data_IF_117955903684
#
_entry.id   IF_117955903684
#
_cell.length_a   1.000
_cell.length_b   1.000
_cell.length_c   1.000
_cell.angle_alpha   90.00
_cell.angle_beta   90.00
_cell.angle_gamma   90.00
#
_symmetry.space_group_name_H-M   'P 1'
#
loop_
_entity.id
_entity.type
_entity.pdbx_description
1 polymer ?
#
# COMPACT_ATOMS: atom_id res chain seq x y z
N UNK A 1 0.92 2.38 26.60
CA UNK A 1 1.88 3.37 25.90
C UNK A 1 2.10 2.67 24.63
N UNK A 2 2.13 3.40 23.47
CA UNK A 2 2.29 3.53 22.04
C UNK A 2 3.67 3.86 21.60
N UNK A 3 4.37 3.49 20.74
CA UNK A 3 6.49 3.83 20.52
C UNK A 3 6.12 5.14 20.09
N UNK A 4 5.12 5.38 19.55
CA UNK A 4 5.09 7.13 18.84
C UNK A 4 3.86 7.62 18.93
N UNK A 5 3.49 8.79 19.91
CA UNK A 5 2.45 9.75 20.08
C UNK A 5 2.55 10.99 19.20
N UNK A 6 2.08 11.16 17.73
CA UNK A 6 1.59 12.53 17.44
C UNK A 6 0.41 12.96 17.27
N UNK A 7 -0.34 12.15 18.00
CA UNK A 7 -1.83 12.83 17.93
C UNK A 7 -1.94 14.05 17.87
N UNK A 8 -1.33 14.97 18.26
CA UNK A 8 -1.28 16.82 18.46
C UNK A 8 -1.76 17.10 17.23
N UNK A 9 -0.87 16.58 15.88
CA UNK A 9 -0.75 17.08 14.64
C UNK A 9 -0.98 16.08 13.67
N UNK A 10 -1.45 14.86 13.79
CA UNK A 10 -2.17 13.94 13.11
C UNK A 10 -3.84 14.09 12.52
N UNK A 11 -4.40 14.39 11.91
CA UNK A 11 -5.94 14.28 11.64
C UNK A 11 -6.27 13.01 12.23
N UNK A 12 -7.51 13.22 13.14
CA UNK A 12 -8.11 12.87 13.82
C UNK A 12 -9.35 11.98 12.75
N UNK A 13 -9.51 11.12 11.90
CA UNK A 13 -10.74 10.76 11.45
C UNK A 13 -12.18 10.54 12.39
N UNK A 14 -13.07 11.62 12.04
CA UNK A 14 -14.35 11.48 12.88
C UNK A 14 -15.34 10.05 12.46
N UNK A 15 -15.58 9.94 11.23
CA UNK A 15 -16.47 8.69 10.58
C UNK A 15 -15.71 7.84 9.95
N UNK A 16 -16.01 6.37 9.92
CA UNK A 16 -15.83 5.45 9.00
C UNK A 16 -15.49 5.73 7.61
N UNK A 17 -14.30 5.26 7.43
CA UNK A 17 -14.09 5.12 5.43
C UNK A 17 -13.33 6.27 5.53
N UNK A 18 -13.06 7.46 6.38
CA UNK A 18 -11.77 8.09 6.13
C UNK A 18 -10.52 7.98 6.62
N UNK A 19 -9.70 8.05 5.11
CA UNK A 19 -8.41 7.26 5.19
C UNK A 19 -7.38 8.07 5.61
N UNK A 20 -7.74 9.32 5.89
CA UNK A 20 -6.68 10.46 7.13
C UNK A 20 -6.12 9.55 8.04
N UNK A 21 -5.02 10.32 8.80
CA UNK A 21 -4.26 9.71 9.61
C UNK A 21 -2.80 9.18 9.58
N UNK A 22 -2.68 8.72 10.68
CA UNK A 22 -1.37 7.85 10.14
C UNK A 22 -1.34 6.69 9.42
N UNK A 23 -0.37 6.92 8.26
CA UNK A 23 -0.77 5.95 7.55
C UNK A 23 0.47 5.48 6.95
N UNK A 24 1.68 5.36 7.06
CA UNK A 24 2.92 4.56 6.82
C UNK A 24 4.05 5.04 8.32
N UNK A 25 4.50 3.73 8.14
CA UNK A 25 5.73 3.47 9.09
C UNK A 25 6.75 2.58 8.47
N UNK A 26 7.80 3.12 8.42
CA UNK A 26 9.46 2.38 8.26
C UNK A 26 10.21 2.33 9.06
N UNK A 27 11.46 1.76 9.47
CA UNK A 27 12.40 1.57 10.21
C UNK A 27 13.72 1.69 9.09
N UNK A 28 14.80 2.62 9.03
CA UNK A 28 15.51 2.80 8.51
C UNK A 28 16.31 1.28 8.60
N UNK A 29 16.97 0.96 6.95
CA UNK A 29 18.14 -0.51 7.57
C UNK A 29 18.98 -0.62 8.22
N UNK A 30 19.51 0.26 8.17
CA UNK A 30 20.63 0.92 9.54
C UNK A 30 19.91 1.22 11.30
N UNK A 31 18.71 0.91 11.73
CA UNK A 31 18.23 1.60 12.94
C UNK A 31 18.65 0.85 13.90
N UNK A 32 19.55 -0.58 14.23
CA UNK A 32 20.30 -0.86 14.77
C UNK A 32 21.56 0.67 15.28
N UNK A 33 21.74 0.77 14.83
CA UNK A 33 23.40 1.77 14.56
C UNK A 33 22.53 3.74 14.75
N UNK A 34 21.42 3.67 13.82
CA UNK A 34 21.33 5.33 13.93
C UNK A 34 20.07 5.31 14.60
N UNK A 35 18.90 4.69 15.12
CA UNK A 35 17.85 4.83 16.01
C UNK A 35 16.16 5.27 15.06
N UNK A 36 16.75 5.73 13.37
CA UNK A 36 15.89 6.33 12.52
C UNK A 36 14.92 5.54 12.07
N UNK A 37 14.13 5.99 12.13
CA UNK A 37 12.82 5.65 11.40
C UNK A 37 11.83 6.80 10.74
N UNK A 38 10.83 6.45 10.05
CA UNK A 38 10.12 7.19 9.06
C UNK A 38 8.29 7.02 9.39
N UNK A 39 7.72 8.16 8.98
CA UNK A 39 6.29 7.76 8.76
C UNK A 39 5.34 9.02 7.82
N UNK A 40 4.78 8.48 7.20
CA UNK A 40 3.55 8.99 6.64
C UNK A 40 2.09 9.63 6.85
N UNK A 41 1.96 10.31 7.17
CA UNK A 41 0.23 11.10 7.97
C UNK A 41 -0.06 11.95 6.99
N UNK A 42 -1.36 12.16 7.54
CA UNK A 42 -1.81 13.68 7.21
C UNK A 42 -1.98 13.91 8.13
N UNK A 43 -1.63 15.68 8.37
CA UNK A 43 -1.71 16.64 9.29
C UNK A 43 -3.12 17.32 9.27
N UNK A 44 -3.21 18.27 10.35
CA UNK A 44 -4.48 18.90 10.61
C UNK A 44 -4.85 19.51 9.30
N UNK A 45 -3.78 20.27 8.71
CA UNK A 45 -3.64 21.29 7.81
C UNK A 45 -4.20 20.00 6.24
N UNK A 46 -4.21 19.10 5.88
CA UNK A 46 -4.55 18.28 5.17
C UNK A 46 -3.43 17.75 4.37
N UNK A 47 -2.29 18.42 4.66
CA UNK A 47 -0.97 17.58 3.48
C UNK A 47 -0.90 16.39 3.84
N UNK A 48 -0.37 15.52 2.63
CA UNK A 48 0.51 14.39 3.36
C UNK A 48 1.87 14.80 3.59
N UNK A 49 2.45 14.62 4.99
CA UNK A 49 3.67 15.04 5.83
C UNK A 49 4.32 13.46 5.76
N UNK A 50 5.80 13.31 5.11
CA UNK A 50 6.56 12.30 5.50
C UNK A 50 7.65 12.88 5.95
N UNK A 51 8.19 11.95 7.40
CA UNK A 51 8.62 12.67 8.74
C UNK A 51 9.87 11.62 8.71
N UNK A 52 11.03 11.83 9.28
CA UNK A 52 12.33 11.39 10.39
C UNK A 52 11.76 11.63 11.41
N UNK A 53 11.92 10.43 12.40
CA UNK A 53 11.94 10.92 13.45
C UNK A 53 13.27 9.70 14.33
N UNK A 54 13.62 10.06 15.69
CA UNK A 54 14.61 8.97 16.08
C UNK A 54 14.07 8.48 17.40
N UNK A 55 14.42 7.13 17.64
CA UNK A 55 14.06 6.32 18.85
C UNK A 55 14.81 7.02 20.52
N UNK A 56 14.25 6.87 21.21
CA UNK A 56 14.70 7.03 22.71
C UNK A 56 15.69 5.96 23.30
N UNK A 57 15.15 4.52 23.08
CA UNK A 57 14.83 3.33 23.68
C UNK A 57 14.01 2.65 22.24
N UNK A 58 14.17 1.19 22.67
CA UNK A 58 13.55 0.17 21.47
C UNK A 58 12.31 0.24 21.65
N UNK A 59 11.74 1.05 22.89
CA UNK A 59 9.82 0.91 22.95
C UNK A 59 9.29 2.16 22.96
N UNK A 60 10.34 3.29 22.88
CA UNK A 60 9.74 4.70 23.08
C UNK A 60 10.53 5.59 22.22
N UNK A 61 10.01 6.13 21.38
CA UNK A 61 10.76 7.55 20.07
C UNK A 61 10.71 8.74 20.73
N UNK A 62 11.52 9.71 20.46
CA UNK A 62 11.45 11.06 20.76
C UNK A 62 10.58 12.08 19.80
N UNK A 63 9.49 12.14 20.41
CA UNK A 63 8.44 13.16 19.47
C UNK A 63 8.86 14.19 18.84
N UNK A 64 10.01 15.00 19.83
CA UNK A 64 10.35 15.93 19.49
C UNK A 64 11.74 16.02 18.44
N UNK A 65 12.02 14.87 17.77
CA UNK A 65 13.20 14.55 16.84
C UNK A 65 12.36 14.63 15.56
N UNK A 66 11.19 14.77 15.25
CA UNK A 66 10.83 15.14 13.82
C UNK A 66 11.24 15.95 13.32
N UNK A 67 11.69 15.52 11.96
CA UNK A 67 12.22 15.83 10.90
C UNK A 67 11.71 15.98 9.35
N UNK A 68 10.56 16.99 9.19
CA UNK A 68 9.69 16.92 8.15
C UNK A 68 10.75 16.62 6.48
N UNK A 69 10.70 15.36 5.86
CA UNK A 69 11.43 15.35 4.78
C UNK A 69 10.78 15.90 3.54
N UNK A 70 9.21 15.68 3.22
CA UNK A 70 8.68 16.51 2.52
C UNK A 70 7.12 16.74 2.74
N UNK A 71 6.49 17.47 2.13
CA UNK A 71 4.50 17.85 2.64
C UNK A 71 4.07 18.19 0.90
N UNK A 72 3.01 17.66 1.08
CA UNK A 72 2.51 17.56 0.02
C UNK A 72 0.51 17.81 0.06
N UNK A 73 0.69 19.12 -0.56
CA UNK A 73 -1.12 19.37 0.05
C UNK A 73 -2.10 18.21 -0.70
N UNK A 74 -2.69 17.80 -0.17
CA UNK A 74 -3.69 16.89 -0.50
C UNK A 74 -5.10 17.73 -1.57
N UNK A 75 -5.43 17.33 -2.69
CA UNK A 75 -6.23 17.90 -3.08
C UNK A 75 -7.79 17.99 -2.63
N UNK A 76 -8.07 16.50 -2.32
CA UNK A 76 -9.02 16.00 -2.00
C UNK A 76 -9.22 14.74 -0.08
N UNK A 77 -9.97 14.88 0.14
CA UNK A 77 -9.75 13.91 1.68
C UNK A 77 -9.69 12.39 1.60
N UNK A 78 -9.32 12.09 0.83
CA UNK A 78 -9.52 10.53 0.44
C UNK A 78 -8.36 10.39 -0.86
N UNK A 79 -8.04 8.92 -0.97
CA UNK A 79 -6.83 8.46 -1.91
C UNK A 79 -5.84 8.85 -1.59
N UNK A 80 -5.27 8.84 0.04
CA UNK A 80 -3.75 9.17 0.37
C UNK A 80 -3.03 8.46 -0.14
N UNK A 81 -3.09 6.96 0.08
CA UNK A 81 -2.08 6.33 -0.16
C UNK A 81 -1.80 6.04 1.51
N UNK A 82 -0.26 6.39 1.34
CA UNK A 82 0.53 6.25 2.55
C UNK A 82 1.49 5.51 2.96
N UNK A 83 1.72 3.99 2.24
CA UNK A 83 2.40 3.28 2.69
C UNK A 83 4.02 3.36 2.70
N UNK A 84 4.74 2.51 3.43
CA UNK A 84 6.40 3.09 3.34
C UNK A 84 6.53 1.90 3.19
N UNK A 85 8.06 1.57 2.63
CA UNK A 85 9.22 0.75 2.92
C UNK A 85 10.18 0.93 2.12
N UNK A 86 11.60 0.70 2.63
CA UNK A 86 12.84 0.52 2.35
C UNK A 86 12.98 -1.15 1.31
N UNK A 87 13.09 -0.62 0.26
CA UNK A 87 13.62 -1.05 -0.67
C UNK A 87 15.07 -1.90 -0.47
N UNK A 88 14.99 -3.22 -0.98
CA UNK A 88 16.55 -4.07 -1.10
C UNK A 88 17.69 -3.36 -1.81
N UNK A 89 17.34 -2.17 -2.36
CA UNK A 89 18.22 -0.89 -2.71
C UNK A 89 18.77 0.09 -2.44
N UNK A 90 17.89 0.37 -0.54
CA UNK A 90 18.28 0.74 0.36
C UNK A 90 17.29 2.23 0.37
N UNK A 91 16.76 2.36 -0.78
CA UNK A 91 16.05 3.38 -1.03
C UNK A 91 14.73 3.40 -0.20
N UNK A 92 13.84 4.49 0.18
CA UNK A 92 12.57 4.72 0.63
C UNK A 92 11.23 4.63 -0.53
N UNK A 93 10.73 3.42 -0.86
CA UNK A 93 9.59 3.78 -1.88
C UNK A 93 8.14 4.30 -0.54
N UNK A 94 7.16 5.42 -1.21
CA UNK A 94 6.29 5.50 -0.69
C UNK A 94 5.35 5.67 -1.49
N UNK A 95 4.30 5.09 -1.47
CA UNK A 95 3.12 5.15 -1.90
C UNK A 95 2.16 6.30 -1.74
N UNK A 96 1.46 6.76 -3.32
CA UNK A 96 0.77 8.49 -2.71
C UNK A 96 -0.36 7.94 -4.02
N UNK A 97 -1.55 8.18 -3.64
CA UNK A 97 -2.64 7.82 -4.14
C UNK A 97 -2.88 9.22 -5.17
N UNK A 98 -3.98 8.94 -5.94
CA UNK A 98 -4.35 9.87 -6.93
C UNK A 98 -4.79 11.21 -6.59
N UNK A 99 -5.01 11.34 -5.36
CA UNK A 99 -5.23 12.90 -4.32
C UNK A 99 -6.69 12.45 -4.32
N UNK A 100 -7.69 11.94 -5.12
CA UNK A 100 -8.90 11.59 -4.34
C UNK A 100 -10.16 11.87 -5.45
N UNK A 101 -11.35 11.78 -4.91
CA UNK A 101 -12.46 11.89 -6.09
C UNK A 101 -12.56 11.03 -7.21
N UNK A 102 -13.81 10.76 -7.04
CA UNK A 102 -14.14 9.66 -8.51
C UNK A 102 -13.68 10.11 -9.29
N UNK A 103 -12.70 8.78 -9.98
CA UNK A 103 -12.75 9.00 -11.61
C UNK A 103 -11.38 10.11 -11.89
N UNK A 104 -10.72 10.40 -10.54
CA UNK A 104 -9.65 11.37 -10.93
C UNK A 104 -9.41 12.63 -12.01
N UNK A 105 -10.22 13.25 -11.36
CA UNK A 105 -10.47 15.02 -12.09
C UNK A 105 -9.09 15.11 -12.53
N UNK A 106 -8.78 15.43 -11.85
CA UNK A 106 -6.82 15.75 -12.05
C UNK A 106 -5.92 15.15 -13.04
N UNK A 107 -6.71 13.88 -13.15
CA UNK A 107 -5.88 13.10 -14.21
C UNK A 107 -4.26 12.62 -13.68
N UNK A 108 -4.40 12.95 -12.60
CA UNK A 108 -2.93 13.08 -11.42
C UNK A 108 -2.54 11.36 -11.59
N UNK A 109 -3.20 10.62 -11.74
CA UNK A 109 -2.69 9.28 -11.82
C UNK A 109 -1.48 9.13 -13.30
N UNK A 110 -1.73 9.68 -14.57
CA UNK A 110 -1.36 10.18 -15.69
C UNK A 110 -0.40 11.15 -15.87
N UNK A 111 -0.76 12.51 -15.37
CA UNK A 111 0.23 13.10 -14.72
C UNK A 111 1.71 13.38 -14.71
N UNK A 112 3.19 13.09 -14.96
CA UNK A 112 4.38 12.92 -14.22
C UNK A 112 4.56 14.14 -13.89
N UNK A 113 4.25 15.66 -13.60
CA UNK A 113 4.33 16.58 -12.81
C UNK A 113 4.06 16.75 -11.72
N UNK A 114 3.35 15.51 -11.44
CA UNK A 114 2.80 15.59 -9.82
C UNK A 114 3.33 14.18 -9.05
N UNK A 115 3.14 14.07 -7.81
CA UNK A 115 3.01 12.98 -6.83
C UNK A 115 2.09 12.01 -6.69
N UNK A 116 0.94 12.39 -7.31
CA UNK A 116 -0.23 11.98 -7.03
C UNK A 116 -0.32 10.69 -7.67
N UNK A 117 -0.67 9.82 -7.24
CA UNK A 117 -1.26 8.12 -8.20
C UNK A 117 0.29 7.74 -9.01
N UNK A 118 0.89 7.96 -7.99
CA UNK A 118 2.52 7.19 -7.89
C UNK A 118 2.72 6.28 -6.88
N UNK A 119 4.10 5.89 -7.00
CA UNK A 119 5.19 4.94 -6.02
C UNK A 119 6.11 6.06 -5.97
N UNK A 120 6.36 6.41 -5.56
CA UNK A 120 7.79 7.13 -5.63
C UNK A 120 9.00 6.39 -4.56
N UNK A 121 10.11 6.72 -5.09
CA UNK A 121 11.58 6.05 -4.64
C UNK A 121 12.63 7.51 -4.57
N UNK A 122 13.09 7.82 -3.12
CA UNK A 122 13.65 8.87 -2.71
C UNK A 122 14.74 8.09 -1.68
N UNK A 123 16.62 9.23 -1.23
CA UNK A 123 17.39 8.89 -0.93
C UNK A 123 16.96 9.86 0.42
N UNK A 124 16.43 9.11 1.54
CA UNK A 124 16.46 9.77 2.84
C UNK A 124 18.25 10.30 3.45
N UNK A 125 19.13 9.32 3.04
CA UNK A 125 20.66 9.69 3.30
C UNK A 125 20.74 11.13 2.97
N UNK A 126 20.45 11.73 2.13
CA UNK A 126 19.98 13.31 1.77
C UNK A 126 19.69 14.01 2.38
N UNK A 127 19.82 15.07 2.70
CA UNK A 127 18.79 16.11 3.26
C UNK A 127 18.28 17.09 2.34
N UNK A 128 16.77 17.73 2.28
CA UNK A 128 16.07 17.07 2.77
C UNK A 128 15.70 15.63 2.70
N UNK A 129 15.73 15.27 1.45
CA UNK A 129 16.36 13.92 0.60
C UNK A 129 16.95 14.41 -0.70
N UNK A 130 17.49 12.69 -0.83
CA UNK A 130 17.96 12.93 -3.06
C UNK A 130 16.75 11.82 -3.62
N UNK A 131 17.02 12.45 -5.00
CA UNK A 131 16.35 11.87 -5.74
C UNK A 131 17.61 10.59 -6.35
N UNK A 132 17.09 9.16 -6.28
CA UNK A 132 18.03 7.97 -6.68
C UNK A 132 18.44 7.88 -8.15
N UNK A 133 19.77 8.50 -8.79
CA UNK A 133 19.94 8.98 -9.66
C UNK A 133 19.21 7.61 -10.98
N UNK A 134 19.28 6.62 -10.66
CA UNK A 134 18.59 5.45 -11.15
C UNK A 134 16.98 5.57 -11.30
N UNK A 135 16.48 6.20 -10.52
CA UNK A 135 15.12 6.48 -11.43
C UNK A 135 14.80 7.11 -12.73
N UNK A 136 13.78 6.10 -13.26
CA UNK A 136 13.17 6.49 -14.52
C UNK A 136 13.24 8.09 -15.11
N UNK A 137 12.77 8.79 -14.26
CA UNK A 137 12.88 10.10 -14.56
C UNK A 137 14.21 11.15 -14.16
N UNK A 138 14.43 10.64 -13.43
CA UNK A 138 16.18 11.57 -13.12
C UNK A 138 16.50 12.54 -13.62
N UNK A 139 16.27 13.70 -13.76
CA UNK A 139 16.70 15.37 -14.18
C UNK A 139 16.22 15.26 -15.05
N UNK A 140 14.87 15.06 -14.98
CA UNK A 140 14.22 15.27 -16.89
C UNK A 140 13.24 16.10 -16.35
N UNK A 141 13.22 17.25 -17.71
CA UNK A 141 12.41 18.27 -17.46
C UNK A 141 10.58 18.09 -17.69
N UNK A 142 9.96 18.77 -16.86
CA UNK A 142 8.28 18.20 -16.97
C UNK A 142 7.74 16.97 -16.28
N UNK A 143 8.88 16.69 -15.42
CA UNK A 143 8.34 15.55 -14.91
C UNK A 143 9.10 15.13 -13.02
N UNK A 144 8.44 14.57 -12.40
CA UNK A 144 9.01 14.48 -11.37
C UNK A 144 10.05 13.47 -11.43
N UNK A 145 10.98 13.76 -10.46
CA UNK A 145 12.53 12.85 -10.11
C UNK A 145 11.92 11.52 -9.50
N UNK A 146 11.53 11.56 -8.75
CA UNK A 146 11.15 11.00 -7.52
C UNK A 146 10.24 9.74 -7.58
N UNK A 147 9.71 9.75 -9.26
CA UNK A 147 8.64 8.81 -9.75
C UNK A 147 9.37 7.48 -9.62
N UNK A 148 9.08 6.43 -8.95
CA UNK A 148 8.96 5.14 -9.62
C UNK A 148 7.90 4.91 -10.56
N UNK A 149 6.58 3.90 -10.07
CA UNK A 149 5.90 4.10 -10.96
C UNK A 149 4.67 4.93 -10.89
N UNK A 150 3.82 4.84 -11.77
CA UNK A 150 2.45 5.59 -12.43
C UNK A 150 1.59 4.82 -13.04
N UNK A 151 0.35 5.87 -12.88
CA UNK A 151 -0.73 5.74 -13.41
C UNK A 151 -1.30 4.84 -12.31
N UNK A 152 -1.27 4.77 -11.15
CA UNK A 152 -1.72 3.97 -10.09
C UNK A 152 -2.98 5.03 -9.30
N UNK A 153 -3.96 4.24 -8.74
CA UNK A 153 -5.02 4.83 -8.17
C UNK A 153 -4.73 4.98 -6.49
N UNK A 154 -4.52 4.12 -5.85
CA UNK A 154 -4.60 4.55 -4.88
C UNK A 154 -4.36 2.92 -3.88
N UNK A 155 -2.58 2.35 -3.80
CA UNK A 155 -1.90 1.53 -3.61
C UNK A 155 -1.96 1.68 -2.41
N UNK A 156 -2.51 1.10 -1.27
CA UNK A 156 -2.83 1.09 0.05
C UNK A 156 -1.78 0.60 0.58
N UNK A 157 -2.01 -0.60 0.46
CA UNK A 157 -0.25 -1.50 0.55
C UNK A 157 0.81 -1.77 -0.23
N UNK A 158 1.73 -2.13 -0.18
CA UNK A 158 2.71 -2.52 -1.64
C UNK A 158 4.01 -3.34 -0.35
N UNK A 159 4.28 -4.31 -1.35
CA UNK A 159 6.24 -5.13 -0.21
C UNK A 159 6.49 -5.22 -1.32
N UNK A 160 7.74 -5.54 -0.74
CA UNK A 160 8.88 -6.37 -1.57
C UNK A 160 8.96 -8.00 -1.31
N UNK A 161 9.59 -8.65 -2.31
CA UNK A 161 9.27 -10.21 -1.37
C UNK A 161 10.65 -10.09 -0.98
N UNK A 162 11.20 -10.82 0.13
CA UNK A 162 12.67 -10.87 0.79
C UNK A 162 13.99 -11.95 0.35
N UNK A 163 13.01 -12.47 -0.40
CA UNK A 163 13.90 -13.69 -1.31
C UNK A 163 14.38 -13.03 -2.86
N UNK A 164 13.81 -12.23 -3.80
CA UNK A 164 14.16 -11.99 -4.74
C UNK A 164 14.00 -10.56 -5.11
N UNK A 165 13.57 -9.76 -4.35
CA UNK A 165 12.82 -8.35 -4.74
C UNK A 165 11.48 -7.78 -4.95
N UNK A 166 11.12 -8.61 -5.86
CA UNK A 166 10.03 -8.58 -6.65
C UNK A 166 8.96 -7.30 -5.77
N UNK A 167 7.79 -6.61 -6.25
CA UNK A 167 7.22 -5.88 -5.70
C UNK A 167 5.74 -6.16 -5.89
N UNK A 168 4.76 -6.16 -5.04
CA UNK A 168 3.64 -6.55 -5.38
C UNK A 168 2.65 -5.31 -4.65
N UNK A 169 1.84 -4.53 -5.57
CA UNK A 169 0.71 -3.47 -4.95
C UNK A 169 -0.45 -3.98 -5.06
N UNK A 170 -0.82 -3.67 -3.94
CA UNK A 170 -2.68 -3.96 -3.96
C UNK A 170 -2.89 -2.04 -3.95
N UNK A 171 -3.71 -2.21 -5.45
CA UNK A 171 -3.85 -0.89 -5.56
C UNK A 171 -5.54 -0.92 -6.14
N UNK A 172 -6.26 -0.06 -4.91
CA UNK A 172 -7.50 0.20 -4.45
C UNK A 172 -8.74 0.27 -6.07
N UNK A 173 -9.45 -0.12 -5.96
CA UNK A 173 -10.42 0.33 -7.50
C UNK A 173 -11.67 1.45 -7.46
N UNK A 174 -11.47 1.70 -8.69
CA UNK A 174 -12.57 2.61 -8.05
C UNK A 174 -14.39 2.79 -7.68
N UNK A 175 -14.88 1.53 -8.38
CA UNK A 175 -16.11 1.44 -8.60
C UNK A 175 -16.42 -0.52 -8.89
N UNK A 176 -15.42 -1.12 -9.64
CA UNK A 176 -15.83 -1.99 -10.58
C UNK A 176 -15.05 -3.12 -10.59
N UNK A 177 -13.68 -3.13 -9.78
CA UNK A 177 -12.55 -3.98 -10.53
C UNK A 177 -11.43 -3.65 -8.96
N UNK A 178 -11.25 -4.27 -8.04
CA UNK A 178 -9.75 -4.37 -7.58
C UNK A 178 -8.33 -5.31 -8.09
N UNK A 179 -7.52 -4.68 -7.67
CA UNK A 179 -6.39 -5.09 -8.24
C UNK A 179 -5.11 -5.34 -7.58
N UNK A 180 -4.25 -6.58 -7.71
CA UNK A 180 -3.07 -6.30 -7.56
C UNK A 180 -1.88 -6.36 -9.03
N UNK A 181 -1.12 -5.00 -8.77
CA UNK A 181 0.17 -5.43 -9.90
C UNK A 181 1.36 -5.99 -9.21
N UNK A 182 1.52 -6.06 -10.55
CA UNK A 182 3.59 -6.84 -9.94
C UNK A 182 4.62 -5.92 -10.88
N UNK A 183 5.59 -5.81 -9.91
CA UNK A 183 7.02 -5.39 -10.74
C UNK A 183 7.97 -6.22 -10.41
N UNK A 184 8.55 -6.77 -11.41
CA UNK A 184 9.80 -7.98 -11.42
C UNK A 184 10.80 -6.94 -10.70
N UNK A 185 12.19 -7.65 -10.00
CA UNK A 185 13.14 -6.54 -8.87
C UNK A 185 14.59 -6.24 -10.33
N UNK A 186 14.01 -6.92 -11.64
CA UNK A 186 14.58 -6.53 -12.81
C UNK A 186 14.34 -5.23 -13.65
N UNK A 187 12.94 -4.76 -13.31
CA UNK A 187 12.63 -2.95 -13.52
C UNK A 187 13.46 -2.81 -13.32
N UNK A 188 13.46 -1.43 -13.86
CA UNK A 188 14.02 -0.01 -14.03
C UNK A 188 12.99 0.74 -13.42
N UNK A 189 11.98 0.44 -13.30
CA UNK A 189 10.67 1.56 -12.88
C UNK A 189 10.33 2.24 -13.48
N UNK A 190 9.66 3.27 -14.02
CA UNK A 190 8.50 3.99 -14.99
C UNK A 190 7.55 3.21 -15.91
N UNK A 191 6.95 1.94 -14.83
CA UNK A 191 5.45 1.54 -15.10
C UNK A 191 4.68 2.13 -15.07
N UNK A 192 3.98 2.26 -16.16
CA UNK A 192 2.26 2.77 -15.89
C UNK A 192 1.41 1.79 -15.92
N UNK A 193 1.03 1.84 -15.16
CA UNK A 193 -0.49 0.86 -14.43
C UNK A 193 -1.71 1.30 -15.28
N UNK A 194 -1.92 2.28 -15.40
CA UNK A 194 -3.09 2.64 -16.74
C UNK A 194 -3.94 3.80 -16.06
N UNK A 195 -4.04 3.49 -14.95
CA UNK A 195 -4.94 4.58 -13.64
C UNK A 195 -4.85 5.94 -14.61
N UNK A 196 -5.80 6.65 -14.87
CA UNK A 196 -7.45 6.23 -15.08
C UNK A 196 -7.50 5.56 -16.62
N UNK A 197 -6.91 5.42 -17.30
CA UNK A 197 -7.44 4.67 -18.87
C UNK A 197 -7.83 3.66 -18.51
N UNK A 198 -7.74 2.61 -17.28
CA UNK A 198 -8.02 1.59 -17.08
C UNK A 198 -8.30 1.67 -15.35
N UNK A 199 -9.28 0.68 -14.89
CA UNK A 199 -9.60 -0.05 -13.88
C UNK A 199 -9.56 -1.52 -14.10
N UNK A 200 -8.81 -1.98 -13.60
CA UNK A 200 -7.85 -2.90 -13.76
C UNK A 200 -7.54 -3.55 -14.77
N UNK A 201 -7.83 -4.48 -15.40
CA UNK A 201 -7.79 -4.50 -17.60
C UNK A 201 -8.89 -4.44 -18.17
N UNK A 202 -10.20 -3.86 -17.83
CA UNK A 202 -11.09 -3.05 -18.15
C UNK A 202 -10.73 -1.14 -18.50
N UNK A 203 -11.56 -0.99 -19.61
CA UNK A 203 -11.21 0.86 -20.32
C UNK A 203 -12.19 0.98 -19.17
N UNK A 204 -11.74 2.18 -18.17
CA UNK A 204 -12.20 3.13 -17.53
C UNK A 204 -12.67 4.49 -18.25
N UNK A 205 -11.91 5.34 -18.34
CA UNK A 205 -11.80 6.32 -19.33
C UNK A 205 -11.20 6.47 -20.50
N UNK A 206 -11.20 6.17 -21.55
CA UNK A 206 -13.40 5.85 -22.16
C UNK A 206 -13.11 4.45 -21.75
N UNK A 207 -14.58 4.17 -21.14
CA UNK A 207 -15.47 3.31 -20.96
C UNK A 207 -15.19 1.62 -22.36
N UNK A 208 -14.83 2.26 -23.55
CA UNK A 208 -14.72 1.26 -24.29
C UNK A 208 -13.58 1.78 -25.12
N UNK A 209 -13.08 0.94 -25.52
CA UNK A 209 -12.38 1.14 -27.00
C UNK A 209 -10.53 1.94 -26.31
N UNK A 210 -10.50 2.27 -24.99
CA UNK A 210 -9.16 2.68 -24.39
C UNK A 210 -7.85 2.19 -25.02
N UNK A 211 -6.50 3.22 -24.88
CA UNK A 211 -5.50 2.97 -25.57
C UNK A 211 -5.38 2.29 -24.28
N UNK A 212 -4.01 0.76 -24.89
CA UNK A 212 -3.72 0.25 -23.68
C UNK A 212 -2.08 0.09 -24.31
N UNK A 213 -1.77 1.19 -24.79
CA UNK A 213 -0.09 0.78 -25.27
C UNK A 213 0.85 1.13 -24.24
N UNK A 214 1.69 0.53 -24.11
CA UNK A 214 2.63 0.56 -23.25
C UNK A 214 2.12 1.13 -21.52
N UNK A 215 0.45 0.16 -21.35
CA UNK A 215 0.14 0.29 -19.47
C UNK A 215 0.22 -1.79 -19.65
N UNK A 216 1.17 -1.56 -18.15
CA UNK A 216 1.47 -2.77 -17.33
C UNK A 216 -0.01 -3.27 -16.44
N UNK A 217 -0.79 -4.36 -17.00
CA UNK A 217 -1.98 -4.84 -16.55
C UNK A 217 -1.79 -5.59 -14.88
N UNK A 218 -2.50 -5.76 -14.47
CA UNK A 218 -2.71 -6.34 -12.93
C UNK A 218 -2.43 -7.71 -13.31
N UNK A 219 -2.03 -7.90 -12.46
CA UNK A 219 -1.63 -9.74 -12.40
C UNK A 219 -2.98 -10.54 -11.74
N UNK A 220 -3.24 -9.67 -11.04
CA UNK A 220 -4.75 -10.36 -9.86
C UNK A 220 -6.03 -9.45 -10.16
N UNK A 221 -7.21 -9.43 -10.44
CA UNK A 221 -8.06 -8.69 -9.97
C UNK A 221 -9.18 -9.43 -9.82
N UNK A 222 -10.24 -8.69 -9.21
CA UNK A 222 -11.74 -9.53 -8.71
C UNK A 222 -12.41 -8.09 -8.32
N UNK A 223 -14.29 -8.81 -8.79
CA UNK A 223 -15.13 -7.68 -8.64
C UNK A 223 -15.14 -6.53 -7.44
N UNK A 224 -15.03 -5.65 -7.62
CA UNK A 224 -16.23 -4.46 -6.65
C UNK A 224 -17.69 -4.67 -6.16
N UNK A 225 -18.08 -5.41 -5.57
CA UNK A 225 -19.09 -5.99 -5.28
C UNK A 225 -19.82 -5.62 -3.77
N UNK A 226 -18.88 -5.83 -2.76
CA UNK A 226 -19.60 -5.57 -1.55
C UNK A 226 -19.75 -3.78 -1.73
N UNK A 227 -21.43 -3.79 -0.99
CA UNK A 227 -21.65 -2.51 -0.64
C UNK A 227 -20.60 -2.11 0.42
N UNK A 228 -20.25 -1.25 -0.18
CA UNK A 228 -18.97 -0.17 1.05
C UNK A 228 -19.97 0.80 1.92
N UNK A 229 -21.21 1.24 1.47
CA UNK A 229 -21.63 2.38 2.86
C UNK A 229 -22.66 1.12 3.50
N UNK A 230 -23.13 -0.18 3.08
CA UNK A 230 -23.52 -0.99 4.14
C UNK A 230 -22.19 -1.51 5.11
N UNK A 231 -21.14 -1.95 5.17
CA UNK A 231 -19.84 -2.42 5.50
C UNK A 231 -19.98 -0.99 6.03
N UNK A 232 -19.63 0.20 5.92
CA UNK A 232 -18.67 1.38 7.01
C UNK A 232 -20.19 1.47 7.82
N UNK A 233 -21.30 1.01 7.52
CA UNK A 233 -22.58 0.92 8.85
C UNK A 233 -22.29 0.12 9.78
N UNK A 234 -21.32 -0.90 9.65
CA UNK A 234 -21.26 -2.13 11.11
C UNK A 234 -22.27 -2.99 9.80
N UNK A 235 -22.52 -3.28 8.90
CA UNK A 235 -23.19 -4.18 8.19
C UNK A 235 -22.53 -5.48 7.57
N UNK A 236 -22.81 -6.64 7.21
CA UNK A 236 -21.86 -7.61 6.53
C UNK A 236 -22.43 -7.78 5.70
N UNK A 237 -21.96 -8.44 4.58
CA UNK A 237 -22.33 -8.44 3.14
C UNK A 237 -21.75 -9.78 2.62
N UNK A 238 -22.14 -11.22 3.14
CA UNK A 238 -21.86 -13.06 2.94
C UNK A 238 -21.58 -12.50 1.03
N UNK A 239 -21.20 -13.71 0.47
CA UNK A 239 -20.61 -14.39 -0.51
C UNK A 239 -20.39 -12.82 -1.52
N UNK A 240 -19.64 -11.26 -1.15
CA UNK A 240 -19.25 -10.88 -2.07
C UNK A 240 -17.22 -11.39 -2.06
N UNK A 241 -16.66 -10.65 -3.22
CA UNK A 241 -15.53 -10.74 -3.02
C UNK A 241 -14.51 -9.56 -2.81
N UNK A 242 -15.27 -8.32 -2.61
CA UNK A 242 -14.29 -6.99 -1.62
C UNK A 242 -15.12 -5.70 -2.45
N UNK A 243 -14.43 -4.91 -2.07
CA UNK A 243 -14.97 -2.84 -2.41
C UNK A 243 -13.39 -2.78 -1.83
N UNK A 244 -12.01 -2.78 -1.91
CA UNK A 244 -10.91 -2.36 -1.13
C UNK A 244 -9.93 -3.25 -1.05
N UNK A 245 -8.83 -3.19 -2.03
CA UNK A 245 -7.70 -4.43 -1.42
C UNK A 245 -6.90 -3.93 -1.02
N UNK A 246 -6.61 -4.49 0.33
CA UNK A 246 -5.72 -4.44 1.32
C UNK A 246 -4.24 -4.55 0.41
N UNK A 247 -4.15 -5.58 -0.44
CA UNK A 247 -2.95 -6.13 -0.34
C UNK A 247 -1.99 -6.81 0.51
N UNK A 248 -0.66 -6.86 0.87
CA UNK A 248 -0.35 -8.10 1.37
C UNK A 248 1.17 -8.76 1.21
N UNK A 249 1.46 -9.82 2.20
CA UNK A 249 3.17 -10.03 1.66
C UNK A 249 3.43 -11.70 1.00
N UNK A 250 4.78 -11.32 0.68
CA UNK A 250 4.96 -12.77 0.04
C UNK A 250 5.18 -13.60 1.52
N UNK A 251 4.56 -14.83 1.70
CA UNK A 251 4.92 -15.99 2.88
C UNK A 251 7.18 -15.90 2.84
N UNK A 252 7.42 -15.71 4.03
CA UNK A 252 8.42 -16.39 3.86
C UNK A 252 9.09 -16.74 5.38
N UNK A 253 8.16 -17.21 6.06
CA UNK A 253 8.54 -17.58 7.38
C UNK A 253 8.54 -19.09 7.63
N UNK A 254 9.22 -20.11 8.64
CA UNK A 254 9.32 -21.31 7.98
C UNK A 254 8.20 -22.50 8.66
N UNK A 255 7.35 -21.64 9.69
CA UNK A 255 6.28 -22.05 10.75
C UNK A 255 5.24 -22.99 9.88
N UNK A 256 5.01 -22.26 8.58
CA UNK A 256 3.98 -22.69 7.29
C UNK A 256 4.58 -22.79 6.22
N UNK A 257 5.46 -23.57 6.31
CA UNK A 257 6.62 -24.44 4.91
C UNK A 257 5.52 -24.32 3.54
N UNK A 258 4.08 -24.91 3.61
CA UNK A 258 2.91 -25.41 2.44
C UNK A 258 3.13 -23.82 1.72
N UNK A 259 3.01 -22.24 2.81
CA UNK A 259 2.66 -20.89 2.36
C UNK A 259 4.31 -20.30 1.64
N UNK A 260 5.59 -21.11 1.47
CA UNK A 260 6.80 -20.65 1.37
C UNK A 260 6.36 -20.04 -0.30
N UNK A 261 6.78 -18.38 -0.32
CA UNK A 261 6.50 -18.13 -1.42
C UNK A 261 5.21 -17.89 -2.11
N UNK A 262 3.89 -18.02 -1.49
CA UNK A 262 2.64 -17.50 -1.60
C UNK A 262 2.61 -15.95 -0.86
N UNK A 263 1.92 -15.29 -2.02
CA UNK A 263 1.86 -13.90 -1.53
C UNK A 263 0.03 -14.02 -1.43
N UNK A 264 0.10 -13.78 0.22
CA UNK A 264 -1.30 -13.60 1.13
C UNK A 264 -1.67 -12.11 0.97
N UNK A 265 -2.98 -11.99 0.87
CA UNK A 265 -3.17 -10.79 0.75
C UNK A 265 -5.07 -10.33 1.09
N UNK A 266 -5.57 -9.65 1.72
CA UNK A 266 -7.02 -9.82 1.81
C UNK A 266 -7.73 -8.35 1.41
N UNK A 267 -8.71 -8.37 1.67
CA UNK A 267 -9.84 -7.12 1.43
C UNK A 267 -10.58 -6.79 2.10
N UNK A 268 -10.73 -5.37 2.64
CA UNK A 268 -10.81 -4.71 3.72
C UNK A 268 -12.04 -4.90 3.93
N UNK A 269 -13.53 -4.65 2.80
CA UNK A 269 -14.98 -4.92 2.83
C UNK A 269 -15.70 -6.07 3.19
N UNK A 270 -14.88 -7.31 2.49
CA UNK A 270 -15.03 -8.50 2.42
C UNK A 270 -14.95 -9.47 3.48
N UNK A 271 -13.36 -9.12 4.09
CA UNK A 271 -13.00 -9.76 4.98
C UNK A 271 -11.90 -11.23 4.25
N UNK A 272 -12.42 -11.25 3.28
CA UNK A 272 -11.54 -12.79 2.25
C UNK A 272 -9.90 -12.03 2.24
N UNK A 273 -9.83 -13.37 2.45
CA UNK A 273 -7.85 -13.54 2.65
C UNK A 273 -7.67 -14.45 1.18
N UNK A 274 -6.68 -14.15 0.45
CA UNK A 274 -6.32 -15.28 -0.56
C UNK A 274 -4.96 -15.69 -0.63
N UNK A 275 -4.59 -16.61 -1.40
CA UNK A 275 -3.04 -16.47 -1.68
C UNK A 275 -3.27 -16.95 -3.20
N UNK A 276 -1.85 -16.51 -3.55
CA UNK A 276 -1.14 -16.93 -5.19
C UNK A 276 0.44 -16.85 -5.33
N UNK A 277 0.73 -17.86 -6.22
CA UNK A 277 2.10 -17.64 -6.27
C UNK A 277 2.43 -16.93 -7.77
N UNK A 278 3.46 -16.23 -8.00
CA UNK A 278 3.94 -15.87 -9.09
C UNK A 278 4.90 -16.72 -10.12
N UNK A 279 4.26 -16.96 -11.37
CA UNK A 279 5.43 -17.64 -11.80
C UNK A 279 5.03 -17.07 -13.78
N UNK A 280 6.48 -16.50 -13.84
CA UNK A 280 6.48 -15.89 -15.02
C UNK A 280 5.76 -14.83 -15.18
N UNK A 281 5.66 -13.85 -13.74
CA UNK A 281 5.20 -12.25 -13.89
C UNK A 281 3.55 -12.48 -14.00
N UNK A 282 2.74 -13.72 -13.72
CA UNK A 282 1.10 -14.25 -13.35
C UNK A 282 1.23 -14.97 -12.10
N UNK A 283 0.21 -15.04 -11.93
CA UNK A 283 -0.30 -15.05 -10.93
C UNK A 283 -1.02 -16.53 -11.04
N UNK A 284 -0.88 -17.71 -10.27
CA UNK A 284 -1.19 -18.82 -10.35
C UNK A 284 -1.72 -19.59 -9.37
N UNK A 285 -2.39 -20.56 -9.05
CA UNK A 285 -2.77 -21.53 -7.63
C UNK A 285 -3.33 -20.45 -6.71
N UNK A 286 -4.06 -19.62 -7.72
CA UNK A 286 -5.46 -18.74 -6.81
C UNK A 286 -6.21 -19.43 -5.73
N UNK A 287 -5.85 -19.34 -4.72
CA UNK A 287 -6.95 -20.01 -3.55
C UNK A 287 -7.65 -19.02 -2.34
N UNK A 288 -8.87 -19.16 -2.45
CA UNK A 288 -9.31 -18.78 -0.95
C UNK A 288 -9.26 -19.16 0.25
N UNK A 289 -8.79 -18.61 1.39
CA UNK A 289 -8.14 -19.01 2.38
C UNK A 289 -9.13 -18.74 3.27
N UNK A 290 -10.22 -17.94 3.40
CA UNK A 290 -10.80 -16.90 4.43
C UNK A 290 -10.79 -18.05 5.15
N UNK A 291 -12.00 -18.87 4.74
CA UNK A 291 -12.62 -20.26 6.09
C UNK A 291 -11.49 -21.13 6.54
N UNK A 292 -10.35 -21.25 5.93
CA UNK A 292 -9.08 -21.79 6.81
C UNK A 292 -8.54 -21.01 7.42
N UNK A 293 -8.45 -19.79 7.16
CA UNK A 293 -7.31 -18.87 7.97
C UNK A 293 -8.48 -18.60 9.26
N UNK A 294 -9.64 -18.93 8.90
CA UNK A 294 -10.92 -18.77 10.29
C UNK A 294 -10.26 -17.72 11.20
N UNK A 295 -10.30 -16.46 10.57
CA UNK A 295 -9.83 -15.29 11.80
C UNK A 295 -10.88 -15.06 13.04
N UNK A 296 -10.48 -14.48 14.15
CA UNK A 296 -11.24 -14.69 15.26
C UNK A 296 -12.22 -15.44 15.35
N UNK A 297 -11.90 -16.94 15.33
CA UNK A 297 -12.26 -18.01 15.84
C UNK A 297 -13.40 -18.86 14.60
N UNK A 298 -13.58 -17.67 13.67
CA UNK A 298 -14.65 -18.09 13.03
C UNK A 298 -15.98 -17.28 12.90
N UNK A 299 -15.62 -16.27 13.66
CA UNK A 299 -16.23 -14.82 13.60
C UNK A 299 -16.30 -14.18 12.21
N UNK A 300 -16.82 -13.78 11.61
CA UNK A 300 -16.70 -12.78 10.03
C UNK A 300 -16.24 -11.56 10.66
N UNK A 301 -14.72 -11.35 10.44
CA UNK A 301 -14.11 -10.04 9.93
C UNK A 301 -13.68 -9.48 9.43
N UNK A 302 -14.28 -8.30 9.28
CA UNK A 302 -13.83 -7.32 7.73
C UNK A 302 -12.86 -6.71 8.71
N UNK A 303 -12.94 -5.52 8.18
CA UNK A 303 -11.95 -4.03 7.77
C UNK A 303 -10.37 -4.90 8.09
N UNK A 304 -9.70 -5.71 7.15
CA UNK A 304 -8.92 -5.98 7.06
C UNK A 304 -7.86 -4.89 6.42
N UNK A 305 -7.50 -4.23 7.41
CA UNK A 305 -6.51 -2.82 6.81
C UNK A 305 -5.66 -3.12 6.68
N UNK A 306 -4.75 -3.75 6.76
CA UNK A 306 -3.28 -4.12 6.68
C UNK A 306 -2.79 -5.58 7.24
N UNK A 307 -1.62 -5.87 6.87
CA UNK A 307 -0.99 -7.23 7.10
C UNK A 307 0.37 -6.42 7.70
N UNK A 308 0.96 -7.93 8.72
CA UNK A 308 2.40 -7.00 8.86
C UNK A 308 3.55 -8.67 8.75
N UNK A 309 4.42 -8.06 8.74
CA UNK A 309 5.54 -9.21 9.14
C UNK A 309 6.59 -9.28 9.32
N UNK A 310 7.13 -10.36 10.66
CA UNK A 310 8.16 -10.06 11.53
C UNK A 310 9.48 -10.15 11.21
N UNK A 311 10.06 -10.41 12.00
CA UNK A 311 11.59 -10.50 11.75
C UNK A 311 12.07 -11.78 10.98
N UNK A 312 11.12 -12.87 11.90
CA UNK A 312 11.38 -14.50 11.06
C UNK A 312 10.42 -14.68 9.64
N UNK A 313 9.92 -13.59 9.04
CA UNK A 313 8.99 -13.75 7.91
C UNK A 313 7.41 -14.19 8.11
N UNK A 314 6.76 -14.02 9.90
CA UNK A 314 5.87 -14.57 9.99
C UNK A 314 4.63 -13.25 9.70
N UNK A 315 3.48 -13.89 9.55
CA UNK A 315 3.00 -12.95 8.95
C UNK A 315 2.24 -12.28 9.92
N UNK A 316 1.62 -10.90 10.33
CA UNK A 316 0.01 -11.09 11.00
C UNK A 316 -0.71 -10.09 9.98
N UNK A 317 -2.09 -10.28 10.58
CA UNK A 317 -3.34 -9.58 9.77
C UNK A 317 -3.79 -8.74 10.41
N UNK A 318 -3.75 -7.52 10.29
CA UNK A 318 -4.68 -6.40 10.82
C UNK A 318 -5.78 -5.74 10.67
N UNK A 319 -6.52 -5.69 11.66
CA UNK A 319 -7.97 -5.31 11.50
C UNK A 319 -8.16 -3.94 11.87
N UNK A 320 -9.18 -3.56 11.62
CA UNK A 320 -9.02 -1.69 11.53
C UNK A 320 -9.62 -1.40 13.36
N UNK A 321 -10.54 -2.38 13.84
CA UNK A 321 -10.91 -2.19 15.06
C UNK A 321 -9.88 -2.55 15.96
N UNK A 322 -8.96 -2.99 15.73
CA UNK A 322 -7.83 -3.48 16.17
C UNK A 322 -6.99 -4.57 16.96
N UNK A 323 -7.79 -5.57 16.21
CA UNK A 323 -7.03 -7.20 15.97
C UNK A 323 -6.04 -6.95 15.33
N UNK A 324 -5.08 -7.74 16.23
CA UNK A 324 -3.46 -8.13 15.15
C UNK A 324 -3.64 -9.71 15.52
N UNK A 325 -3.67 -10.33 14.60
CA UNK A 325 -3.91 -11.83 14.11
C UNK A 325 -2.79 -12.46 13.64
N UNK A 326 -1.58 -13.10 14.07
CA UNK A 326 -0.69 -14.34 14.04
C UNK A 326 -1.32 -15.13 12.89
N UNK A 327 -0.88 -15.43 11.81
CA UNK A 327 -1.00 -16.62 11.37
C UNK A 327 -0.12 -17.54 11.46
N UNK A 328 -1.10 -18.81 11.91
CA UNK A 328 -0.34 -20.35 12.42
C UNK A 328 -0.53 -21.36 11.70
N UNK A 329 -0.05 -22.17 11.54
CA UNK A 329 -0.32 -24.07 11.03
C UNK A 329 -1.24 -24.26 11.91
N UNK A 330 -2.70 -24.55 11.43
CA UNK A 330 -3.95 -25.51 11.58
C UNK A 330 -3.10 -27.00 12.42
N UNK A 331 -3.67 -27.59 13.14
CA UNK A 331 -2.70 -28.56 14.11
C UNK A 331 -3.29 -29.97 13.13
#
# INVERSE_FOLDING_TARGET
>A
EPFLDISDRVVNPGRPGDERGLLGFAFHPDYESNNKFYVNYINNDGYTIVSEFSAQSSLVANTLSERVIFDLKQPYGNHNGGHMQFGPDGYLYISIGDGGKRGDPLNAGQDLNTLFGKVIRIDVNKTPYGIPKSNPYYGQKDKRGEIWAWGLRNVWRFSFDKKNGDIYYGDVGQNKWEEINYEPYTSKGGVNYGWRIMEASKCYNPEKNCNKTNLKLPIHEYPNDANYMVVLGGGSQMNSDGCSVTGGYVYRGENIKKLNGYYIFGDYCSGNIWTFKVINEKAVELTNRTEEINLANGEFTTYISSFGEDADGEIYIVEYSGGIYKLKQGR
#
